data_IF_095560832033
#
_entry.id   IF_095560832033
#
_cell.length_a   1.000
_cell.length_b   1.000
_cell.length_c   1.000
_cell.angle_alpha   90.00
_cell.angle_beta   90.00
_cell.angle_gamma   90.00
#
_symmetry.space_group_name_H-M   'P 1'
#
loop_
_entity.id
_entity.type
_entity.pdbx_description
1 polymer ?
#
# COMPACT_ATOMS: atom_id res chain seq x y z
N UNK A 1 1.88 -5.80 3.38
CA UNK A 1 1.31 -5.50 2.42
C UNK A 1 0.94 -7.02 1.37
N UNK A 2 -0.45 -7.34 1.35
CA UNK A 2 -0.85 -8.73 0.79
C UNK A 2 -0.72 -8.72 -0.76
N UNK A 3 -0.35 -9.94 -0.77
CA UNK A 3 0.34 -10.08 -2.48
C UNK A 3 -0.39 -11.30 -2.94
N UNK A 4 -1.25 -12.48 -2.50
CA UNK A 4 -2.17 -12.88 -3.22
C UNK A 4 -3.44 -12.98 -2.83
N UNK A 5 -4.18 -12.03 -3.24
CA UNK A 5 -5.80 -11.78 -3.22
C UNK A 5 -6.32 -11.11 -2.09
N UNK A 6 -4.95 -10.33 -1.28
CA UNK A 6 -5.64 -9.68 -0.30
C UNK A 6 -5.92 -10.62 1.11
N UNK A 7 -5.80 -12.08 1.31
CA UNK A 7 -5.48 -12.64 1.90
C UNK A 7 -4.18 -13.04 2.77
N UNK A 8 -4.04 -13.51 3.57
CA UNK A 8 -2.47 -13.37 4.55
C UNK A 8 -2.00 -14.57 3.45
N UNK A 9 -0.79 -14.41 2.85
CA UNK A 9 -0.11 -15.55 2.18
C UNK A 9 1.58 -15.33 2.87
N UNK A 10 2.00 -16.56 2.12
CA UNK A 10 3.35 -16.36 2.77
C UNK A 10 4.55 -15.06 2.13
N UNK A 11 4.21 -14.87 0.95
CA UNK A 11 5.04 -13.80 0.04
C UNK A 11 4.73 -12.66 0.36
N UNK A 12 3.67 -11.96 1.96
CA UNK A 12 3.22 -10.93 2.12
C UNK A 12 4.32 -9.89 2.60
N UNK A 13 4.55 -9.03 2.57
CA UNK A 13 5.60 -7.86 2.81
C UNK A 13 5.12 -7.06 4.42
N UNK A 14 6.31 -6.93 4.65
CA UNK A 14 6.43 -6.12 6.04
C UNK A 14 6.32 -5.10 5.71
N UNK A 15 5.44 -4.07 6.34
CA UNK A 15 5.96 -2.31 6.16
C UNK A 15 6.22 -1.78 7.94
N UNK A 16 7.52 -1.26 7.70
CA UNK A 16 7.39 -0.29 8.88
C UNK A 16 6.54 0.59 9.43
N UNK A 17 6.37 0.68 10.84
CA UNK A 17 4.98 2.05 11.44
C UNK A 17 5.69 3.35 10.90
N UNK A 18 7.47 3.56 10.83
CA UNK A 18 7.89 4.60 10.43
C UNK A 18 7.29 5.18 8.75
N UNK A 19 7.33 4.16 7.91
CA UNK A 19 6.96 3.98 6.58
C UNK A 19 5.46 4.30 6.30
N UNK A 20 4.85 3.95 7.09
CA UNK A 20 3.60 3.99 7.13
C UNK A 20 3.16 5.44 7.46
N UNK A 21 3.23 5.87 8.50
CA UNK A 21 3.39 7.43 8.75
C UNK A 21 4.05 8.34 8.07
N UNK A 22 5.38 8.09 7.23
CA UNK A 22 6.18 9.22 6.47
C UNK A 22 5.54 9.19 5.19
N UNK A 23 4.47 8.12 4.96
CA UNK A 23 3.92 8.38 3.54
C UNK A 23 2.39 8.15 3.74
N UNK A 24 1.95 8.33 4.55
CA UNK A 24 0.35 8.70 4.75
C UNK A 24 -0.57 7.51 4.80
N UNK A 25 0.19 6.02 4.50
CA UNK A 25 -0.48 5.06 4.27
C UNK A 25 -1.51 4.78 4.98
N UNK A 26 -2.76 4.47 4.35
CA UNK A 26 -3.90 4.14 5.14
C UNK A 26 -4.36 2.25 4.63
N UNK A 27 -5.04 1.48 5.41
CA UNK A 27 -5.25 0.46 5.29
C UNK A 27 -6.52 0.11 3.41
N UNK A 28 -5.99 -0.47 2.58
CA UNK A 28 -6.71 -0.53 1.67
C UNK A 28 -5.59 -0.07 0.62
N UNK A 29 -4.67 0.79 0.73
CA UNK A 29 -3.79 1.53 -0.15
C UNK A 29 -3.01 0.40 -1.02
N UNK A 30 -2.95 0.14 -2.39
CA UNK A 30 -1.65 -0.19 -3.41
C UNK A 30 -0.66 0.31 -3.83
N UNK A 31 0.17 -0.32 -3.30
CA UNK A 31 1.26 -0.18 -2.83
C UNK A 31 2.34 -0.91 -3.95
N UNK A 32 3.30 -0.22 -4.69
CA UNK A 32 4.20 -1.05 -5.43
C UNK A 32 5.84 -0.16 -4.98
N UNK A 33 6.45 -1.17 -4.97
CA UNK A 33 8.33 -1.25 -4.53
C UNK A 33 8.86 -1.88 -4.71
N UNK A 34 9.87 -2.06 -3.73
CA UNK A 34 10.99 -3.11 -3.85
C UNK A 34 11.03 -3.73 -2.86
N UNK A 35 11.03 -4.89 -2.41
CA UNK A 35 11.11 -5.61 -1.15
C UNK A 35 12.84 -6.30 -1.04
N UNK A 36 13.21 -5.87 0.03
CA UNK A 36 14.43 -6.59 0.75
C UNK A 36 14.29 -8.69 0.01
N UNK A 37 15.45 -8.71 -0.53
CA UNK A 37 15.48 -10.26 -1.03
C UNK A 37 16.30 -10.81 0.30
N UNK A 38 15.76 -12.28 0.94
CA UNK A 38 16.40 -12.43 2.20
C UNK A 38 18.23 -13.24 1.55
N UNK A 39 19.11 -12.56 2.31
CA UNK A 39 20.50 -13.22 1.96
C UNK A 39 20.63 -14.63 2.34
N UNK A 40 21.91 -15.63 2.01
CA UNK A 40 22.01 -16.86 2.39
C UNK A 40 22.77 -16.62 4.16
N UNK A 41 21.92 -17.30 4.33
CA UNK A 41 22.43 -17.27 6.33
C UNK A 41 22.17 -16.68 6.92
N UNK A 42 21.01 -15.56 6.35
CA UNK A 42 20.09 -14.47 7.43
C UNK A 42 19.03 -15.59 7.66
N UNK A 43 18.81 -15.37 9.27
CA UNK A 43 17.24 -15.67 10.35
C UNK A 43 16.48 -15.19 9.13
N UNK A 44 15.60 -16.54 8.51
CA UNK A 44 14.53 -16.23 7.83
C UNK A 44 12.92 -15.70 8.27
N UNK A 45 13.22 -14.15 8.22
CA UNK A 45 12.09 -13.53 8.83
C UNK A 45 11.19 -13.61 7.95
N UNK A 46 10.05 -13.89 8.70
CA UNK A 46 8.54 -14.68 8.09
C UNK A 46 7.63 -14.10 7.48
N UNK A 47 8.35 -12.47 6.88
CA UNK A 47 7.88 -11.90 5.54
C UNK A 47 9.47 -11.25 5.60
N UNK A 48 9.07 -10.58 3.83
CA UNK A 48 10.56 -9.63 3.43
C UNK A 48 9.87 -8.05 3.75
N UNK A 49 10.87 -7.40 3.76
CA UNK A 49 10.37 -5.91 4.67
C UNK A 49 10.30 -4.98 2.98
N UNK A 50 9.94 -4.00 3.01
CA UNK A 50 9.73 -3.14 2.13
C UNK A 50 10.78 -2.33 2.07
N UNK A 51 11.62 -2.13 1.16
CA UNK A 51 12.61 -1.19 1.03
C UNK A 51 12.64 0.12 0.75
N UNK A 52 11.80 -0.12 -0.54
CA UNK A 52 11.55 1.57 -1.20
C UNK A 52 9.91 1.55 -1.36
N UNK A 53 9.59 2.60 -1.11
CA UNK A 53 8.18 2.53 -1.57
C UNK A 53 8.56 3.46 -3.51
N UNK A 54 7.46 3.48 -4.43
CA UNK A 54 7.41 3.64 -5.66
C UNK A 54 6.36 4.41 -6.12
N UNK A 55 4.97 3.84 -5.44
CA UNK A 55 4.03 4.69 -5.86
C UNK A 55 2.70 4.10 -5.14
N UNK A 56 1.76 4.87 -4.24
CA UNK A 56 0.29 4.71 -3.73
C UNK A 56 -0.13 5.07 -4.47
N UNK A 57 -1.48 4.23 -5.18
CA UNK A 57 -2.61 4.12 -5.58
C UNK A 57 -2.08 4.62 -6.97
N UNK A 58 -1.25 4.51 -7.89
CA UNK A 58 -0.94 4.65 -9.47
C UNK A 58 -0.14 6.22 -8.83
N UNK A 59 -0.17 7.00 -7.98
CA UNK A 59 0.74 8.22 -7.75
C UNK A 59 2.12 8.19 -6.77
N UNK A 60 3.00 9.36 -6.76
CA UNK A 60 3.78 9.09 -6.04
C UNK A 60 3.51 9.31 -4.91
N UNK A 61 4.31 8.99 -3.53
CA UNK A 61 4.01 8.33 -2.40
C UNK A 61 3.44 9.79 -1.63
N UNK A 62 4.46 11.05 -2.02
CA UNK A 62 4.50 12.14 -1.50
C UNK A 62 2.75 12.75 -1.43
N UNK A 63 2.31 12.58 -2.76
CA UNK A 63 0.65 13.22 -3.49
C UNK A 63 0.08 12.54 -1.80
N UNK A 64 -0.11 11.53 -1.45
CA UNK A 64 -1.26 10.61 -0.41
C UNK A 64 -1.54 11.08 0.71
N UNK A 65 -0.20 12.79 1.08
CA UNK A 65 -0.57 12.77 2.48
C UNK A 65 -1.94 13.76 2.29
N UNK A 66 -2.33 14.57 1.70
CA UNK A 66 -3.32 15.63 1.12
C UNK A 66 -4.68 15.17 1.48
N UNK A 67 -4.91 13.90 0.90
CA UNK A 67 -6.28 13.48 0.33
C UNK A 67 -7.58 13.32 1.83
N UNK A 68 -8.31 13.44 1.07
CA UNK A 68 -9.53 13.78 2.30
C UNK A 68 -9.75 12.03 3.00
N UNK A 69 -10.76 11.84 3.72
CA UNK A 69 -11.07 10.81 4.49
C UNK A 69 -12.49 10.38 3.47
N UNK A 70 -12.48 8.94 3.26
CA UNK A 70 -13.96 8.64 1.99
C UNK A 70 -14.72 8.69 2.97
N UNK A 71 -14.92 8.56 4.55
CA UNK A 71 -15.72 8.88 5.72
C UNK A 71 -16.17 10.63 5.38
N UNK A 72 -15.52 11.42 4.72
CA UNK A 72 -15.54 12.68 5.15
C UNK A 72 -16.36 13.55 3.56
N UNK A 73 -16.76 12.09 2.75
CA UNK A 73 -16.82 12.95 1.47
C UNK A 73 -18.42 13.13 1.37
N UNK A 74 -19.04 13.99 0.96
CA UNK A 74 -20.31 14.46 0.86
C UNK A 74 -21.03 13.21 -0.38
N UNK A 75 -21.79 12.95 0.53
CA UNK A 75 -22.59 11.48 -0.81
C UNK A 75 -23.42 12.05 -2.02
N UNK A 76 -23.48 11.87 -2.68
CA UNK A 76 -23.90 12.69 -4.15
C UNK A 76 -24.96 11.10 -4.89
N UNK A 77 -25.60 12.23 -5.56
CA UNK A 77 -26.35 11.04 -6.61
C UNK A 77 -25.06 10.98 -7.96
N UNK A 78 -25.09 9.65 -8.62
CA UNK A 78 -24.70 9.63 -10.18
C UNK A 78 -24.72 10.73 -10.81
N UNK A 79 -24.32 11.65 -10.93
CA UNK A 79 -24.29 12.88 -12.25
C UNK A 79 -24.03 12.71 -13.77
N UNK A 80 -23.09 11.13 -14.17
CA UNK A 80 -22.27 10.13 -15.27
C UNK A 80 -23.05 9.20 -15.26
N UNK A 81 -23.67 9.13 -17.06
CA UNK A 81 -24.21 7.34 -16.63
C UNK A 81 -22.93 7.16 -17.86
N UNK A 82 -22.15 5.59 -17.17
CA UNK A 82 -21.38 5.16 -18.19
C UNK A 82 -21.63 4.01 -19.21
N UNK A 83 -21.69 4.56 -20.25
CA UNK A 83 -22.32 3.96 -21.59
C UNK A 83 -20.78 3.05 -22.14
N UNK A 84 -21.32 1.65 -21.46
CA UNK A 84 -20.41 0.43 -21.91
C UNK A 84 -20.38 -0.04 -23.40
#
# INVERSE_FOLDING_TARGET
IRTSGYLPGPNDVYVSLAQVRKNGLRKGDHVTGAVRQPKDGERREKFNALVRLDSVNGMAPETGRGRPEFQKLTPLYPQDRLRL
#
